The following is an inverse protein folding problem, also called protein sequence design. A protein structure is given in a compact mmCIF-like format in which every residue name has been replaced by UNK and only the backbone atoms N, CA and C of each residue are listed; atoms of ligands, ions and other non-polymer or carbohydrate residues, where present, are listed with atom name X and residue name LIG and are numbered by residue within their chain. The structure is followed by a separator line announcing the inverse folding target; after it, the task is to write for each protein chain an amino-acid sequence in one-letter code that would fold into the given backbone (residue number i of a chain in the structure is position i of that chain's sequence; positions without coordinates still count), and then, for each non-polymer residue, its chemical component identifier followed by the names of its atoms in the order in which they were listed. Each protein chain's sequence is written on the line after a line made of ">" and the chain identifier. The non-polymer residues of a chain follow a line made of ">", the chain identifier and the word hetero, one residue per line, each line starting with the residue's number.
data_IF_045058808305
#
_entry.id   IF_045058808305
#
_cell.length_a   1.000
_cell.length_b   1.000
_cell.length_c   1.000
_cell.angle_alpha   90.00
_cell.angle_beta   90.00
_cell.angle_gamma   90.00
#
_symmetry.space_group_name_H-M   'P 1'
#
loop_
_entity.id
_entity.type
_entity.pdbx_description
1 polymer ?
#
# COMPACT_ATOMS: atom_id res chain seq x y z
N UNK A 1 -4.69 -14.97 1.24
CA UNK A 1 -4.63 -13.72 2.70
C UNK A 1 -3.88 -12.26 2.34
N UNK A 2 -2.95 -12.50 1.58
CA UNK A 2 -2.15 -11.28 1.23
C UNK A 2 -3.00 -10.70 0.18
N UNK A 3 -3.64 -11.15 -0.93
CA UNK A 3 -4.55 -10.73 -1.73
C UNK A 3 -5.84 -10.14 -0.87
N UNK A 4 -6.32 -10.57 0.15
CA UNK A 4 -7.92 -10.04 0.52
C UNK A 4 -6.96 -8.74 1.49
N UNK A 5 -5.67 -9.16 2.17
CA UNK A 5 -4.94 -7.78 2.99
C UNK A 5 -4.54 -6.48 2.15
N UNK A 6 -4.25 -6.64 1.13
CA UNK A 6 -4.03 -5.28 0.23
C UNK A 6 -4.98 -5.24 -0.65
N UNK A 7 -6.21 -5.62 -1.05
CA UNK A 7 -7.09 -5.49 -1.99
C UNK A 7 -6.37 -5.68 -3.28
N UNK A 8 -5.49 -6.24 -3.91
CA UNK A 8 -4.85 -6.60 -4.42
C UNK A 8 -4.72 -7.64 -5.45
N UNK A 9 -4.14 -8.39 -6.37
CA UNK A 9 -3.76 -9.68 -7.00
C UNK A 9 -2.88 -9.88 -6.40
N UNK A 10 -1.77 -9.39 -5.66
CA UNK A 10 -0.82 -10.01 -5.28
C UNK A 10 0.00 -9.06 -4.11
N UNK A 11 0.47 -9.19 -3.09
CA UNK A 11 0.95 -8.35 -2.11
C UNK A 11 2.46 -8.01 -2.66
N UNK A 12 2.75 -6.58 -2.98
CA UNK A 12 3.76 -6.39 -3.27
C UNK A 12 4.91 -6.02 -2.05
N UNK A 13 5.70 -6.35 -1.81
CA UNK A 13 6.14 -6.52 -0.37
C UNK A 13 7.98 -6.52 -0.66
N UNK A 14 8.90 -5.52 0.42
CA UNK A 14 9.85 -5.91 0.24
C UNK A 14 10.67 -6.14 1.77
N UNK A 15 11.25 -7.11 1.55
CA UNK A 15 11.86 -7.57 2.64
C UNK A 15 12.95 -6.45 3.36
N UNK A 16 12.44 -6.31 4.83
CA UNK A 16 13.76 -5.71 5.17
C UNK A 16 14.96 -6.12 5.98
N UNK A 17 16.07 -5.86 6.24
CA UNK A 17 16.88 -6.15 6.49
C UNK A 17 17.23 -6.55 8.19
N UNK A 18 17.02 -7.16 8.80
CA UNK A 18 17.19 -7.22 10.52
C UNK A 18 17.92 -5.98 10.90
N UNK A 19 17.43 -5.11 11.96
CA UNK A 19 17.38 -4.06 12.98
C UNK A 19 17.48 -3.18 12.19
N UNK A 20 17.52 -2.61 10.77
CA UNK A 20 17.27 -1.81 9.97
C UNK A 20 16.06 -0.90 9.83
N UNK A 21 15.14 -1.35 10.20
CA UNK A 21 13.95 -0.55 10.44
C UNK A 21 13.57 0.54 11.62
N UNK A 22 13.17 1.31 11.15
CA UNK A 22 12.96 2.64 12.48
C UNK A 22 11.54 3.76 12.57
N UNK A 23 10.88 3.28 13.03
CA UNK A 23 9.47 4.07 13.01
C UNK A 23 9.85 5.80 13.44
N UNK A 24 9.89 6.72 12.61
CA UNK A 24 10.24 7.98 12.85
C UNK A 24 8.80 8.78 13.33
N UNK A 25 8.04 8.39 13.09
CA UNK A 25 6.77 9.13 13.70
C UNK A 25 5.79 8.07 14.29
N UNK A 26 5.44 7.77 15.18
CA UNK A 26 4.05 6.75 15.66
C UNK A 26 4.94 5.44 15.00
N UNK A 27 3.65 4.78 15.16
CA UNK A 27 3.81 3.16 14.88
C UNK A 27 2.46 2.75 13.78
N UNK A 28 2.72 2.10 13.51
CA UNK A 28 1.59 1.38 12.61
C UNK A 28 0.32 0.67 13.65
N UNK A 29 -0.69 0.96 12.89
CA UNK A 29 -1.60 -0.09 13.75
C UNK A 29 -1.85 -1.60 13.31
N UNK A 30 -1.82 -2.24 14.15
CA UNK A 30 -1.40 -3.63 13.78
C UNK A 30 -2.96 -4.63 13.93
N UNK A 31 -2.80 -5.12 12.82
CA UNK A 31 -3.91 -6.50 12.86
C UNK A 31 -3.34 -8.17 12.26
N UNK A 32 -3.24 -8.68 13.75
CA UNK A 32 -3.56 -10.02 14.05
C UNK A 32 -3.94 -11.08 12.51
N UNK A 33 -3.25 -11.22 11.50
CA UNK A 33 -4.30 -11.84 10.43
C UNK A 33 -4.18 -13.56 10.14
N UNK A 34 -3.06 -13.73 11.14
CA UNK A 34 -3.22 -15.55 11.48
C UNK A 34 -2.48 -15.38 12.66
N UNK A 35 -2.12 -16.69 13.29
CA UNK A 35 -1.53 -17.39 14.48
C UNK A 35 0.05 -17.01 14.76
N UNK A 36 0.36 -16.32 13.02
CA UNK A 36 1.74 -15.96 13.28
C UNK A 36 2.14 -14.87 12.81
N UNK A 37 1.15 -14.28 11.87
CA UNK A 37 1.67 -13.22 11.16
C UNK A 37 0.62 -12.18 11.80
N UNK A 38 1.34 -10.97 11.66
CA UNK A 38 0.52 -9.07 11.69
C UNK A 38 0.58 -8.65 10.53
N UNK A 39 0.01 -7.52 10.65
CA UNK A 39 -0.02 -6.43 9.54
C UNK A 39 -0.19 -5.24 9.75
N UNK A 40 0.59 -4.79 9.93
CA UNK A 40 0.56 -2.89 9.90
C UNK A 40 -0.07 -2.27 8.89
N UNK A 41 -0.46 -1.22 9.31
CA UNK A 41 -1.24 -0.40 8.43
C UNK A 41 -1.37 1.09 9.28
N UNK A 42 -1.71 2.48 8.32
CA UNK A 42 -1.66 3.77 8.60
C UNK A 42 -2.98 2.99 9.22
N UNK A 43 -3.54 3.76 10.72
CA UNK A 43 -4.57 4.19 11.22
C UNK A 43 -5.35 5.12 10.44
N UNK A 44 -4.36 6.30 10.30
CA UNK A 44 -5.20 7.78 9.90
C UNK A 44 -6.22 7.31 8.26
N UNK A 45 -5.20 6.74 7.34
CA UNK A 45 -5.70 6.36 6.01
C UNK A 45 -5.82 5.10 5.29
N UNK A 46 -5.65 4.07 6.35
CA UNK A 46 -5.96 2.81 6.10
C UNK A 46 -4.74 2.32 5.15
N UNK A 47 -3.62 2.52 4.69
CA UNK A 47 -2.59 2.47 3.82
C UNK A 47 -1.54 1.26 4.29
N UNK A 48 -1.89 0.17 4.03
CA UNK A 48 -0.85 -1.06 4.25
C UNK A 48 0.48 -1.03 4.55
N UNK A 49 1.18 -1.31 5.50
CA UNK A 49 2.50 -0.72 5.17
C UNK A 49 3.79 -2.34 5.86
N UNK A 50 3.07 -3.06 6.75
CA UNK A 50 4.10 -3.78 6.90
C UNK A 50 3.09 -5.42 6.79
N UNK A 51 4.19 -6.57 6.63
CA UNK A 51 3.92 -8.09 6.97
C UNK A 51 4.84 -8.22 8.03
N UNK A 52 4.74 -8.84 8.63
CA UNK A 52 5.22 -8.76 9.82
C UNK A 52 5.19 -10.67 10.49
N UNK A 53 6.12 -11.10 9.95
CA UNK A 53 6.73 -13.08 10.86
C UNK A 53 7.44 -13.51 11.51
N UNK A 54 7.34 -14.77 11.69
CA UNK A 54 8.32 -14.72 12.91
C UNK A 54 9.89 -14.62 11.93
N UNK A 55 9.96 -14.76 10.87
CA UNK A 55 11.10 -15.02 10.21
C UNK A 55 11.92 -13.44 9.67
N UNK A 56 10.73 -12.38 9.87
CA UNK A 56 11.28 -10.74 9.61
C UNK A 56 9.82 -9.95 9.35
N UNK A 57 10.52 -8.90 8.69
CA UNK A 57 9.27 -8.05 8.73
C UNK A 57 9.42 -7.53 6.89
N UNK A 58 8.59 -7.20 6.66
CA UNK A 58 8.28 -6.66 5.01
C UNK A 58 7.69 -5.92 4.76
N UNK A 59 8.29 -4.54 4.22
CA UNK A 59 7.27 -3.42 3.77
C UNK A 59 6.32 -3.28 2.23
N UNK A 60 5.14 -2.97 2.56
CA UNK A 60 4.59 -2.80 1.21
C UNK A 60 5.06 -1.45 0.41
N UNK A 61 5.02 -1.94 -1.18
CA UNK A 61 6.49 -0.93 -1.42
C UNK A 61 5.31 0.59 -1.75
N UNK A 62 3.84 0.24 -1.77
CA UNK A 62 3.37 1.76 -1.79
C UNK A 62 3.27 2.27 -0.77
N UNK A 63 4.18 2.04 0.38
CA UNK A 63 4.52 2.98 1.56
C UNK A 63 6.05 3.65 1.50
N UNK A 64 6.45 3.46 0.15
CA UNK A 64 7.59 4.25 -0.14
C UNK A 64 7.59 5.77 -1.19
N UNK A 65 8.28 6.35 -0.89
CA UNK A 65 8.45 7.68 -1.64
C UNK A 65 8.70 7.67 -2.72
N UNK A 66 9.62 6.52 -3.06
CA UNK A 66 10.24 6.22 -4.72
C UNK A 66 9.86 5.03 -4.65
N UNK A 67 8.90 4.04 -5.24
CA UNK A 67 8.70 2.30 -5.07
C UNK A 67 9.23 2.27 -6.48
N UNK A 68 9.65 3.07 -7.84
CA UNK A 68 10.61 2.83 -8.90
C UNK A 68 11.54 2.69 -8.62
N UNK A 69 12.40 3.16 -7.35
CA UNK A 69 13.56 2.76 -7.20
C UNK A 69 14.05 0.67 -6.92
N UNK A 70 12.21 0.50 -6.66
CA UNK A 70 12.34 -0.77 -5.80
C UNK A 70 11.53 -1.63 -6.97
N UNK A 71 12.53 -2.14 -7.69
CA UNK A 71 11.98 -3.42 -8.99
C UNK A 71 11.76 -4.48 -7.85
N UNK A 72 10.66 -5.55 -8.41
CA UNK A 72 10.19 -7.06 -8.33
C UNK A 72 11.41 -8.02 -8.72
N UNK A 73 12.21 -8.17 -7.78
CA UNK A 73 12.87 -9.56 -8.13
C UNK A 73 12.85 -10.87 -8.14
N UNK A 74 11.23 -11.22 -7.51
CA UNK A 74 10.82 -12.60 -7.45
C UNK A 74 9.06 -12.28 -7.34
N UNK A 75 8.54 -13.42 -7.81
CA UNK A 75 7.76 -14.00 -7.37
C UNK A 75 7.32 -15.08 -6.77
N UNK A 76 6.65 -14.93 -5.39
CA UNK A 76 6.65 -15.79 -4.44
C UNK A 76 4.89 -16.26 -4.04
N UNK A 77 5.08 -17.62 -3.93
CA UNK A 77 3.22 -18.15 -3.87
C UNK A 77 2.65 -18.45 -4.69
N UNK A 78 3.78 -18.68 -6.34
CA UNK A 78 2.99 -18.95 -7.60
C UNK A 78 1.55 -19.39 -7.96
N UNK A 79 1.59 -20.60 -6.36
CA UNK A 79 0.72 -21.32 -6.54
C UNK A 79 -0.75 -21.27 -6.10
N UNK A 80 -1.10 -19.94 -5.90
CA UNK A 80 -2.28 -18.86 -5.41
C UNK A 80 -2.63 -17.80 -6.45
N UNK A 81 -1.42 -17.72 -7.24
CA UNK A 81 -1.98 -16.61 -8.20
C UNK A 81 -2.94 -16.91 -9.85
N UNK A 82 -3.50 -15.38 -9.38
CA UNK A 82 -4.88 -15.06 -10.12
C UNK A 82 -4.66 -15.50 -11.71
N UNK A 83 -4.88 -16.64 -12.10
CA UNK A 83 -5.02 -16.76 -13.96
C UNK A 83 -4.68 -15.69 -15.29
N UNK A 84 -5.44 -14.36 -14.25
CA UNK A 84 -5.77 -13.58 -15.75
C UNK A 84 -4.38 -12.73 -15.69
N UNK A 85 -3.83 -12.77 -14.31
CA UNK A 85 -3.02 -11.70 -13.70
C UNK A 85 -1.45 -11.59 -15.04
N UNK A 86 -1.22 -13.41 -15.58
CA UNK A 86 -0.25 -12.61 -16.67
C UNK A 86 -0.64 -12.11 -18.14
N UNK A 87 -2.05 -11.97 -18.39
CA UNK A 87 -2.13 -11.25 -19.28
C UNK A 87 -2.66 -10.10 -19.01
N UNK A 88 -2.46 -9.36 -17.75
CA UNK A 88 -2.80 -8.12 -17.86
C UNK A 88 -2.18 -6.69 -18.64
N UNK A 89 -1.03 -7.13 -18.82
CA UNK A 89 0.03 -5.95 -19.46
C UNK A 89 -0.73 -6.33 -21.33
N UNK A 90 -1.57 -7.05 -21.37
CA UNK A 90 -2.04 -7.07 -23.14
C UNK A 90 -3.68 -6.26 -23.04
N UNK A 91 -4.00 -5.98 -21.81
CA UNK A 91 -5.13 -5.48 -21.60
C UNK A 91 -5.39 -4.07 -22.94
N UNK A 92 -6.24 -3.81 -23.27
CA UNK A 92 -6.44 -2.43 -24.14
C UNK A 92 -6.02 -0.91 -22.99
N UNK A 93 -4.99 -0.62 -23.24
CA UNK A 93 -4.46 1.09 -22.22
C UNK A 93 -5.59 2.17 -22.66
N UNK A 94 -6.07 2.76 -22.05
CA UNK A 94 -6.70 4.10 -22.25
C UNK A 94 -6.02 4.71 -21.28
N UNK A 95 -5.64 5.96 -21.59
CA UNK A 95 -4.90 7.26 -20.98
C UNK A 95 -6.12 8.42 -20.39
N UNK A 96 -5.99 8.55 -19.10
CA UNK A 96 -6.80 9.76 -18.29
C UNK A 96 -7.15 11.09 -19.04
N UNK A 97 -6.13 11.36 -20.58
CA UNK A 97 -6.35 12.72 -21.08
C UNK A 97 -7.40 12.47 -22.23
N UNK A 98 -7.62 11.18 -22.53
CA UNK A 98 -8.45 10.51 -23.85
C UNK A 98 -9.96 10.96 -23.31
N UNK A 99 -10.24 11.25 -21.98
CA UNK A 99 -11.26 10.77 -20.91
C UNK A 99 -11.45 12.60 -20.43
N UNK A 100 -11.99 13.21 -21.23
CA UNK A 100 -12.13 14.72 -21.11
C UNK A 100 -13.01 15.14 -19.51
N UNK A 101 -14.04 14.26 -19.38
CA UNK A 101 -14.68 13.98 -17.98
C UNK A 101 -14.09 13.05 -16.57
N UNK A 102 -13.47 12.06 -17.11
CA UNK A 102 -12.43 11.53 -16.25
C UNK A 102 -11.47 12.66 -15.61
N UNK A 103 -10.59 13.16 -16.43
CA UNK A 103 -9.44 14.03 -16.20
C UNK A 103 -9.81 15.31 -15.56
N UNK A 104 -11.40 15.86 -15.79
CA UNK A 104 -11.97 16.90 -14.79
C UNK A 104 -12.20 16.60 -13.61
N UNK A 105 -12.44 15.39 -13.51
CA UNK A 105 -12.96 15.09 -12.15
C UNK A 105 -11.38 14.42 -11.15
N UNK A 106 -10.24 14.09 -11.94
CA UNK A 106 -9.21 13.59 -11.63
C UNK A 106 -8.30 14.97 -10.72
N UNK A 107 -8.61 15.99 -11.78
CA UNK A 107 -7.91 17.15 -11.15
C UNK A 107 -8.48 18.10 -10.33
N UNK A 108 -9.71 17.48 -9.67
CA UNK A 108 -10.28 18.02 -9.07
C UNK A 108 -10.19 17.25 -7.35
N UNK A 109 -9.65 16.32 -7.55
CA UNK A 109 -9.43 15.50 -6.35
C UNK A 109 -8.30 16.36 -5.26
N UNK A 110 -8.71 16.31 -3.88
CA UNK A 110 -7.57 16.41 -3.07
C UNK A 110 -7.32 15.19 -2.18
N UNK A 111 -5.97 14.56 -2.65
CA UNK A 111 -5.69 13.41 -1.59
C UNK A 111 -5.51 13.48 -0.27
N UNK A 112 -5.98 12.70 0.68
CA UNK A 112 -5.90 12.60 1.95
C UNK A 112 -5.13 11.10 2.60
N UNK A 113 -4.70 10.84 1.80
CA UNK A 113 -2.96 9.58 1.66
C UNK A 113 -2.16 10.54 1.87
N UNK A 114 -0.78 10.15 2.66
CA UNK A 114 0.27 11.03 3.24
C UNK A 114 0.86 10.88 1.86
N UNK A 115 1.80 12.46 1.05
CA UNK A 115 1.85 12.20 0.12
C UNK A 115 3.61 11.43 -0.15
N UNK A 116 3.67 11.03 -1.05
CA UNK A 116 5.29 10.55 -1.25
C UNK A 116 6.67 11.27 -1.22
N UNK A 117 6.25 12.47 0.00
CA UNK A 117 7.66 13.02 0.68
C UNK A 117 7.54 12.76 2.28
N UNK A 118 8.48 13.10 2.72
CA UNK A 118 8.13 13.56 4.16
C UNK A 118 7.41 14.74 4.68
N UNK A 119 7.18 14.58 5.32
CA UNK A 119 5.89 15.56 6.42
C UNK A 119 6.10 16.02 7.78
N UNK A 120 5.97 16.91 8.35
CA UNK A 120 6.76 17.51 9.59
C UNK A 120 5.18 16.93 10.55
N UNK A 121 3.87 16.91 10.21
CA UNK A 121 2.93 16.75 10.81
C UNK A 121 1.95 15.85 9.70
N UNK A 122 1.49 14.93 10.46
CA UNK A 122 0.27 13.65 10.02
C UNK A 122 -0.86 13.06 10.24
N UNK A 123 -2.28 12.56 10.10
CA UNK A 123 -2.87 13.54 9.23
C UNK A 123 -2.72 15.06 9.52
N UNK A 124 -2.74 15.49 7.83
CA UNK A 124 -3.17 16.48 7.80
C UNK A 124 -4.19 17.40 8.42
N UNK A 125 -4.44 18.60 9.17
CA UNK A 125 -5.44 18.99 10.17
C UNK A 125 -6.80 18.85 9.53
N UNK A 126 -6.73 19.52 8.74
CA UNK A 126 -8.32 19.49 7.23
C UNK A 126 -8.75 18.06 6.52
N UNK A 127 -7.85 16.72 6.79
CA UNK A 127 -8.35 15.34 6.21
C UNK A 127 -7.99 14.42 7.13
N UNK A 128 -8.62 14.96 8.53
CA UNK A 128 -8.54 13.55 9.24
C UNK A 128 -9.82 12.86 9.43
N UNK A 129 -10.45 12.19 9.42
CA UNK A 129 -11.19 11.41 10.18
C UNK A 129 -13.10 11.80 10.19
N UNK A 130 -13.53 11.93 9.01
CA UNK A 130 -15.01 12.24 9.58
C UNK A 130 -15.55 10.68 10.12
N UNK A 131 -15.72 11.07 11.15
CA UNK A 131 -16.15 10.12 12.42
C UNK A 131 -17.54 9.47 11.64
N UNK A 132 -17.64 8.15 11.68
CA UNK A 132 -18.71 7.23 11.58
C UNK A 132 -19.36 7.76 12.78
N UNK A 133 -20.67 8.56 12.47
CA UNK A 133 -21.62 8.79 13.06
C UNK A 133 -22.56 7.21 12.92
N UNK A 134 -22.75 6.70 14.11
CA UNK A 134 -23.45 5.63 14.58
C UNK A 134 -25.27 5.69 13.73
#
# INVERSE_FOLDING_TARGET
>A
MCQKAFGAFYAPLVSVRAGTLAWTRGEPARFRSSNHVSRGFCRACGTPLTYEAPDGVALAIGAFDHPEAIAPAIQYGVEAKLSYTDTLHALPVRRTEEDAAALAFLNSLVGFQHPDHDTQAWPPETGGAQGHRE
#
